data_IF_082094569733
#
_entry.id   IF_082094569733
#
_cell.length_a   1.000
_cell.length_b   1.000
_cell.length_c   1.000
_cell.angle_alpha   90.00
_cell.angle_beta   90.00
_cell.angle_gamma   90.00
#
_symmetry.space_group_name_H-M   'P 1'
#
loop_
_entity.id
_entity.type
_entity.pdbx_description
1 polymer ?
#
# COMPACT_ATOMS: atom_id res chain seq x y z
N UNK A 1 -7.96 -28.21 -2.83
CA UNK A 1 -8.43 -26.88 -3.27
C UNK A 1 -6.70 -25.83 -3.57
N UNK A 2 -6.73 -25.28 -4.61
CA UNK A 2 -5.38 -24.29 -4.44
C UNK A 2 -5.29 -23.18 -3.48
N UNK A 3 -4.01 -23.07 -2.95
CA UNK A 3 -4.43 -21.80 -1.79
C UNK A 3 -4.31 -20.70 -2.10
N UNK A 4 -5.61 -19.73 -1.75
CA UNK A 4 -6.02 -18.78 -2.93
C UNK A 4 -4.92 -17.35 -1.73
N UNK A 5 -3.81 -17.21 -1.90
CA UNK A 5 -2.80 -16.28 -1.62
C UNK A 5 -3.54 -14.89 -1.95
N UNK A 6 -3.24 -14.13 -0.57
CA UNK A 6 -3.62 -12.75 -0.41
C UNK A 6 -2.61 -12.00 -0.27
N UNK A 7 -2.11 -10.92 -1.09
CA UNK A 7 -1.27 -9.57 -1.03
C UNK A 7 -1.54 -8.32 -0.58
N UNK A 8 -1.07 -7.66 -0.15
CA UNK A 8 -1.58 -6.20 0.64
C UNK A 8 -0.41 -5.70 -0.37
N UNK A 9 -1.24 -3.92 -0.74
CA UNK A 9 -0.26 -3.63 -1.78
C UNK A 9 -0.98 -2.05 -2.18
N UNK A 10 -0.02 -1.36 -1.36
CA UNK A 10 -0.05 0.12 -0.97
C UNK A 10 0.50 1.43 -1.89
N UNK A 11 -0.65 1.95 -2.76
CA UNK A 11 -0.43 2.91 -3.17
C UNK A 11 -0.53 4.65 -2.07
N UNK A 12 1.34 4.70 -2.49
CA UNK A 12 1.54 5.90 -1.81
C UNK A 12 0.99 6.97 -1.84
N UNK A 13 1.46 7.99 -1.20
CA UNK A 13 0.53 9.59 -1.06
C UNK A 13 1.28 10.27 -2.32
N UNK A 14 2.52 10.07 -2.82
CA UNK A 14 2.67 10.48 -4.12
C UNK A 14 1.92 9.88 -5.81
N UNK A 15 1.68 8.55 -5.45
CA UNK A 15 0.82 8.10 -6.15
C UNK A 15 -0.68 8.61 -6.22
N UNK A 16 -1.48 8.80 -5.03
CA UNK A 16 -2.57 9.46 -4.76
C UNK A 16 -2.27 10.52 -5.62
N UNK A 17 -1.50 11.77 -4.88
CA UNK A 17 -1.80 13.08 -5.48
C UNK A 17 -1.19 13.23 -7.09
N UNK A 18 -0.72 12.34 -7.60
CA UNK A 18 -0.20 12.77 -9.08
C UNK A 18 -1.87 12.01 -9.57
N UNK A 19 -2.78 11.41 -9.03
CA UNK A 19 -3.91 11.04 -9.65
C UNK A 19 -4.04 9.83 -10.42
N UNK A 20 -2.90 8.94 -9.93
CA UNK A 20 -2.06 7.32 -10.58
C UNK A 20 -3.30 6.15 -10.09
N UNK A 21 -3.96 6.92 -9.17
CA UNK A 21 -4.77 5.67 -8.26
C UNK A 21 -5.83 4.71 -9.42
N UNK A 22 -6.12 5.32 -10.66
CA UNK A 22 -7.20 4.52 -11.61
C UNK A 22 -6.07 3.51 -11.96
N UNK A 23 -5.10 3.74 -12.62
CA UNK A 23 -4.22 3.17 -13.89
C UNK A 23 -3.38 2.11 -13.11
N UNK A 24 -3.04 2.49 -11.33
CA UNK A 24 -2.42 1.49 -10.54
C UNK A 24 -3.12 0.23 -10.60
N UNK A 25 -4.71 0.26 -10.24
CA UNK A 25 -5.51 -0.65 -10.26
C UNK A 25 -5.87 -1.40 -11.31
N UNK A 26 -6.13 -0.81 -12.40
CA UNK A 26 -6.34 -1.04 -13.68
C UNK A 26 -5.57 -2.20 -13.87
N UNK A 27 -3.96 -1.95 -13.20
CA UNK A 27 -3.03 -2.77 -13.76
C UNK A 27 -3.15 -3.84 -13.16
N UNK A 28 -3.29 -4.00 -11.84
CA UNK A 28 -3.52 -5.31 -11.69
C UNK A 28 -4.84 -6.20 -12.12
N UNK A 29 -6.07 -5.64 -12.11
CA UNK A 29 -6.72 -6.23 -13.08
C UNK A 29 -6.81 -6.85 -14.00
N UNK A 30 -5.72 -6.29 -15.12
CA UNK A 30 -5.41 -6.42 -16.43
C UNK A 30 -4.24 -7.67 -16.49
N UNK A 31 -4.21 -7.66 -15.19
CA UNK A 31 -3.14 -8.84 -14.84
C UNK A 31 -3.61 -10.60 -14.33
N UNK A 32 -5.15 -10.29 -14.18
CA UNK A 32 -5.67 -11.11 -13.73
C UNK A 32 -5.97 -11.53 -11.99
N UNK A 33 -4.83 -10.43 -11.28
CA UNK A 33 -5.55 -10.10 -9.88
C UNK A 33 -6.99 -9.58 -9.62
N UNK A 34 -7.69 -9.98 -8.31
CA UNK A 34 -8.88 -9.89 -8.59
C UNK A 34 -8.64 -8.41 -6.74
N UNK A 35 -8.93 -7.67 -6.89
CA UNK A 35 -9.44 -6.92 -6.14
C UNK A 35 -10.42 -6.92 -4.67
N UNK A 36 -10.20 -7.33 -3.53
CA UNK A 36 -10.45 -7.91 -2.76
C UNK A 36 -10.84 -6.98 -1.68
N UNK A 37 -10.62 -5.56 -1.69
CA UNK A 37 -10.90 -5.12 -0.18
C UNK A 37 -9.58 -3.50 -1.03
N UNK A 38 -10.23 -2.51 -0.40
CA UNK A 38 -9.39 -1.06 -0.64
C UNK A 38 -9.71 -0.63 0.42
N UNK A 39 -8.96 0.42 0.37
CA UNK A 39 -9.26 1.45 1.53
C UNK A 39 -8.39 2.75 1.37
N UNK A 40 -9.06 4.15 1.31
CA UNK A 40 -8.32 5.36 1.55
C UNK A 40 -8.28 5.81 2.99
N UNK A 41 -6.98 6.30 2.99
CA UNK A 41 -6.54 6.57 4.74
C UNK A 41 -5.70 7.28 4.67
N UNK A 42 -5.76 8.17 5.98
CA UNK A 42 -4.35 8.81 6.65
C UNK A 42 -3.97 7.79 7.89
N UNK A 43 -2.84 7.25 7.47
CA UNK A 43 -2.32 6.93 8.63
C UNK A 43 -1.55 7.90 9.89
N UNK A 44 -1.84 7.43 11.18
CA UNK A 44 -0.74 7.71 12.36
C UNK A 44 0.76 7.23 11.75
N UNK A 45 1.64 8.28 12.94
CA UNK A 45 3.33 8.22 12.95
C UNK A 45 3.31 6.70 13.49
N UNK A 46 2.32 6.64 14.73
CA UNK A 46 2.78 5.20 15.64
C UNK A 46 2.39 4.16 14.37
N UNK A 47 1.22 4.23 13.69
CA UNK A 47 1.05 3.04 12.97
C UNK A 47 2.12 3.05 11.62
N UNK A 48 2.85 4.07 11.24
CA UNK A 48 3.77 4.09 10.16
C UNK A 48 4.82 3.37 10.94
N UNK A 49 5.61 4.03 11.74
CA UNK A 49 6.82 3.19 12.73
C UNK A 49 6.42 1.87 13.07
N UNK A 50 5.26 1.27 13.53
CA UNK A 50 5.27 -0.01 13.51
C UNK A 50 4.72 -0.98 11.69
N UNK A 51 4.56 -0.63 10.99
CA UNK A 51 4.68 -1.08 9.74
C UNK A 51 5.89 -0.94 9.04
N UNK A 52 7.00 -0.20 9.27
CA UNK A 52 8.03 0.20 8.88
C UNK A 52 9.37 -0.60 10.40
N UNK A 53 8.84 -1.19 11.09
CA UNK A 53 9.48 -1.83 12.22
C UNK A 53 11.20 -2.23 11.94
N UNK A 54 10.83 -3.07 11.07
CA UNK A 54 12.11 -3.79 10.17
C UNK A 54 13.44 -2.86 10.10
N UNK A 55 12.94 -2.01 9.23
CA UNK A 55 14.13 -0.54 9.09
C UNK A 55 14.23 0.57 9.98
N UNK A 56 13.34 0.33 11.72
CA UNK A 56 14.26 1.17 12.37
C UNK A 56 15.43 1.69 12.70
N UNK A 57 16.54 1.13 12.44
CA UNK A 57 17.92 1.29 12.74
C UNK A 57 18.06 1.67 11.42
N UNK A 58 17.46 1.72 10.40
CA UNK A 58 18.26 2.36 9.00
C UNK A 58 18.50 4.16 9.24
N UNK A 59 19.07 4.63 8.96
CA UNK A 59 19.10 6.32 8.72
C UNK A 59 17.88 7.06 7.98
N UNK A 60 18.04 6.99 7.12
CA UNK A 60 16.31 7.03 6.10
C UNK A 60 15.04 7.03 7.56
N UNK A 61 14.65 6.14 8.34
CA UNK A 61 13.62 5.38 8.87
C UNK A 61 12.63 6.86 9.05
N UNK A 62 13.16 8.15 10.12
CA UNK A 62 12.95 9.15 10.72
C UNK A 62 11.88 9.78 9.34
N UNK A 63 12.90 10.10 8.43
CA UNK A 63 12.31 10.17 6.56
C UNK A 63 11.37 9.72 6.32
N UNK A 64 11.35 8.36 6.35
CA UNK A 64 10.50 7.18 5.67
C UNK A 64 9.09 7.66 6.29
N UNK A 65 9.12 7.52 7.94
CA UNK A 65 7.86 7.59 8.48
C UNK A 65 7.21 9.44 7.93
N UNK A 66 8.20 10.32 8.21
CA UNK A 66 7.38 11.54 8.03
C UNK A 66 6.77 11.38 6.56
N UNK A 67 7.62 11.06 5.83
CA UNK A 67 7.21 11.01 4.01
C UNK A 67 5.81 10.43 4.28
N UNK A 68 5.62 9.13 4.30
CA UNK A 68 4.32 8.69 4.47
C UNK A 68 3.22 8.89 5.26
N UNK A 69 3.76 9.65 5.89
CA UNK A 69 2.56 10.75 7.33
C UNK A 69 1.92 11.76 6.20
N UNK A 70 2.61 12.23 5.64
CA UNK A 70 2.27 13.57 5.10
C UNK A 70 1.49 13.88 3.89
N UNK A 71 0.51 12.13 3.43
CA UNK A 71 -0.97 12.50 2.68
C UNK A 71 -1.38 11.35 3.03
N UNK A 72 -2.48 11.19 2.29
CA UNK A 72 -3.28 9.48 2.50
C UNK A 72 -2.66 9.11 1.27
N UNK A 73 -3.13 7.66 2.15
CA UNK A 73 -2.62 6.36 0.72
C UNK A 73 -4.11 5.80 0.99
N UNK A 74 -3.79 4.68 -0.46
CA UNK A 74 -4.39 3.86 -0.78
C UNK A 74 -4.13 2.02 -0.17
N UNK A 75 -4.75 1.74 0.87
CA UNK A 75 -4.16 0.30 1.30
C UNK A 75 -5.28 -0.48 0.45
N UNK A 76 -4.55 -1.77 -0.54
CA UNK A 76 -5.56 -2.75 -1.44
C UNK A 76 -4.89 -4.50 -0.84
N UNK A 77 -5.89 -4.80 -0.85
CA UNK A 77 -6.09 -6.23 -0.87
C UNK A 77 -6.19 -6.83 -2.17
N UNK A 78 -5.02 -8.04 -2.65
CA UNK A 78 -5.44 -8.88 -4.03
C UNK A 78 -5.42 -9.97 -3.78
N UNK A 79 -5.98 -10.82 -4.70
CA UNK A 79 -5.78 -12.48 -4.65
C UNK A 79 -5.62 -12.47 -6.23
N UNK A 80 -4.79 -13.85 -6.07
CA UNK A 80 -4.27 -14.59 -7.19
C UNK A 80 -5.33 -15.93 -7.56
N UNK A 81 -6.31 -15.81 -8.96
CA UNK A 81 -6.83 -17.37 -9.00
C UNK A 81 -5.41 -17.96 -9.04
N UNK A 82 -5.37 -19.28 -8.73
CA UNK A 82 -4.45 -20.75 -9.11
C UNK A 82 -5.34 -21.57 -10.18
#
# INVERSE_FOLDING_TARGET
>A
MANTERTFIAIKLDGVQHGLMGDIIKRFEQKGFRLVATKFMKTSEEHLKQHYIDLKDRPFFPGLVKYMNSGPVVAMEHHSWQ
#
